data_IF_893715324677
#
_entry.id   IF_893715324677
#
_cell.length_a   1.000
_cell.length_b   1.000
_cell.length_c   1.000
_cell.angle_alpha   90.00
_cell.angle_beta   90.00
_cell.angle_gamma   90.00
#
_symmetry.space_group_name_H-M   'P 1'
#
loop_
_entity.id
_entity.type
_entity.pdbx_description
1 polymer ?
#
# COMPACT_ATOMS: atom_id res chain seq x y z
N UNK A 1 18.22 9.54 11.83
CA UNK A 1 16.59 9.06 10.97
C UNK A 1 15.89 8.03 12.20
N UNK A 2 15.14 8.99 12.68
CA UNK A 2 14.35 8.53 13.52
C UNK A 2 12.70 8.89 13.18
N UNK A 3 12.16 7.90 11.79
CA UNK A 3 11.06 7.59 11.60
C UNK A 3 10.33 7.08 12.45
N UNK A 4 9.58 8.01 13.11
CA UNK A 4 8.46 7.78 13.65
C UNK A 4 7.51 6.72 13.54
N UNK A 5 7.31 5.77 14.03
CA UNK A 5 6.20 4.47 13.23
C UNK A 5 5.01 5.31 12.75
N UNK A 6 5.21 4.43 11.31
CA UNK A 6 3.26 5.30 10.83
C UNK A 6 2.19 5.21 11.82
N UNK A 7 1.29 5.95 11.44
CA UNK A 7 -0.05 5.42 12.54
C UNK A 7 -0.45 4.06 12.16
N UNK A 8 -0.92 3.51 13.45
CA UNK A 8 -0.78 2.53 12.97
C UNK A 8 -2.34 2.22 11.55
N UNK A 9 -3.28 2.88 12.15
CA UNK A 9 -4.50 2.92 10.73
C UNK A 9 -3.65 3.17 9.39
N UNK A 10 -3.01 3.74 9.32
CA UNK A 10 -2.12 3.91 7.97
C UNK A 10 -1.40 3.07 7.31
N UNK A 11 -0.57 1.95 8.37
CA UNK A 11 0.15 0.81 8.00
C UNK A 11 -1.06 0.05 8.11
N UNK A 12 -2.10 0.04 8.55
CA UNK A 12 -3.18 -1.14 8.19
C UNK A 12 -3.86 -0.92 6.95
N UNK A 13 -4.36 0.16 6.36
CA UNK A 13 -4.94 0.62 4.96
C UNK A 13 -3.29 -0.22 4.50
N UNK A 14 -2.53 0.91 4.34
CA UNK A 14 -1.43 0.13 3.10
C UNK A 14 -1.39 -0.90 2.97
N UNK A 15 -1.35 -1.99 4.32
CA UNK A 15 -1.57 -3.32 4.15
C UNK A 15 -2.71 -3.94 3.53
N UNK A 16 -3.84 -3.57 3.55
CA UNK A 16 -4.73 -3.89 2.97
C UNK A 16 -4.96 -4.02 1.33
N UNK A 17 -4.51 -2.67 0.80
CA UNK A 17 -4.17 -2.08 -0.61
C UNK A 17 -3.02 -3.13 -1.17
N UNK A 18 -1.89 -3.25 -0.35
CA UNK A 18 -1.10 -4.48 -0.80
C UNK A 18 -1.54 -5.88 -1.05
N UNK A 19 -2.08 -6.14 -0.13
CA UNK A 19 -2.94 -7.54 -0.72
C UNK A 19 -3.90 -7.68 -1.50
N UNK A 20 -4.52 -6.83 -1.74
CA UNK A 20 -5.41 -6.76 -2.80
C UNK A 20 -4.47 -6.58 -4.69
N UNK A 21 -3.75 -5.51 -4.25
CA UNK A 21 -2.80 -6.09 -5.59
C UNK A 21 -2.01 -7.39 -5.53
N UNK A 22 -1.67 -8.16 -4.47
CA UNK A 22 -1.19 -9.28 -4.46
C UNK A 22 -2.33 -10.69 -5.19
N UNK A 23 -3.53 -10.50 -4.53
CA UNK A 23 -4.56 -11.15 -5.14
C UNK A 23 -4.56 -10.70 -6.86
N UNK A 24 -4.93 -9.52 -6.92
CA UNK A 24 -4.93 -9.27 -8.42
C UNK A 24 -3.10 -9.66 -9.53
N UNK A 25 -2.45 -9.41 -8.74
CA UNK A 25 -1.13 -10.33 -9.80
C UNK A 25 -1.61 -11.44 -9.97
N UNK A 26 -1.83 -12.64 -8.61
CA UNK A 26 -2.21 -14.09 -8.62
C UNK A 26 -3.70 -14.24 -9.24
N UNK A 27 -4.31 -13.50 -10.13
CA UNK A 27 -5.62 -12.87 -11.35
C UNK A 27 -6.32 -14.15 -10.32
N UNK A 28 -6.71 -13.86 -8.70
CA UNK A 28 -7.82 -14.12 -7.70
C UNK A 28 -9.01 -13.11 -8.45
N UNK A 29 -8.38 -12.34 -8.56
CA UNK A 29 -9.49 -10.72 -9.03
C UNK A 29 -9.14 -10.58 -10.18
N UNK A 30 -9.89 -11.12 -11.17
CA UNK A 30 -9.63 -9.95 -12.91
C UNK A 30 -10.76 -9.14 -13.38
N UNK A 31 -11.18 -8.54 -12.56
CA UNK A 31 -12.34 -7.52 -12.60
C UNK A 31 -11.89 -6.47 -13.37
N UNK A 32 -10.42 -5.79 -12.79
CA UNK A 32 -10.32 -4.57 -13.16
C UNK A 32 -8.67 -4.84 -14.27
N UNK A 33 -8.90 -3.83 -15.28
CA UNK A 33 -8.23 -3.72 -16.46
C UNK A 33 -6.92 -2.77 -15.81
N UNK A 34 -6.39 -3.01 -14.94
CA UNK A 34 -5.41 -1.96 -13.85
C UNK A 34 -4.42 -3.02 -13.56
N UNK A 35 -3.42 -2.79 -14.26
CA UNK A 35 -2.25 -3.41 -13.85
C UNK A 35 -1.80 -3.49 -12.68
N UNK A 36 -1.65 -4.65 -12.21
CA UNK A 36 -1.28 -5.15 -11.27
C UNK A 36 -0.77 -4.25 -10.17
N UNK A 37 0.86 -3.99 -11.27
CA UNK A 37 1.90 -3.24 -10.87
C UNK A 37 1.74 -1.71 -10.31
N UNK A 38 0.22 -1.44 -11.05
CA UNK A 38 0.09 0.10 -10.41
C UNK A 38 -0.69 0.10 -8.83
N UNK A 39 -1.29 -0.47 -8.64
CA UNK A 39 -1.63 -0.81 -7.61
C UNK A 39 -1.04 -1.01 -6.69
N UNK A 40 -0.53 -1.81 -6.41
CA UNK A 40 1.15 -2.17 -5.92
C UNK A 40 2.03 -0.75 -5.52
N UNK A 41 2.07 0.00 -6.73
CA UNK A 41 3.03 1.14 -5.98
C UNK A 41 2.18 2.18 -5.37
N UNK A 42 0.50 1.89 -5.72
CA UNK A 42 0.05 2.84 -4.77
C UNK A 42 0.07 2.56 -3.16
N UNK A 43 -0.14 1.60 -3.44
CA UNK A 43 -0.07 0.96 -1.47
C UNK A 43 1.12 1.04 -0.77
N UNK A 44 2.53 1.25 -1.56
CA UNK A 44 3.39 1.67 -1.07
C UNK A 44 3.67 3.15 -0.73
N UNK A 45 3.97 3.99 -2.16
CA UNK A 45 3.08 5.41 -2.04
C UNK A 45 2.54 6.21 -0.90
N UNK A 46 1.64 5.24 -0.34
CA UNK A 46 0.73 5.26 0.45
C UNK A 46 1.27 4.99 1.83
N UNK A 47 2.22 3.93 1.92
CA UNK A 47 2.83 4.34 3.11
C UNK A 47 4.21 4.61 3.47
N UNK A 48 4.65 4.77 2.39
CA UNK A 48 6.09 5.90 2.48
C UNK A 48 5.43 6.87 3.22
N UNK A 49 4.23 7.97 2.43
CA UNK A 49 3.91 8.86 2.72
C UNK A 49 3.18 8.71 4.06
N UNK A 50 2.67 7.81 4.80
CA UNK A 50 2.33 7.71 6.19
C UNK A 50 3.66 7.89 6.94
N UNK A 51 4.62 6.64 6.59
CA UNK A 51 6.11 6.83 7.17
C UNK A 51 6.53 8.81 7.14
N UNK A 52 6.61 9.40 6.18
CA UNK A 52 7.46 10.48 5.78
C UNK A 52 6.55 11.37 6.69
N UNK A 53 5.12 11.53 6.52
CA UNK A 53 4.20 12.85 7.30
C UNK A 53 4.21 12.54 9.11
N UNK A 54 4.02 11.16 9.39
CA UNK A 54 4.51 11.21 10.89
C UNK A 54 6.12 11.16 11.42
N UNK A 55 6.70 11.14 10.14
CA UNK A 55 8.34 11.16 10.99
C UNK A 55 8.81 12.49 10.69
N UNK A 56 7.73 13.81 10.42
CA UNK A 56 8.02 14.99 10.49
C UNK A 56 8.16 16.11 11.71
#
# INVERSE_FOLDING_TARGET
>A
MNLSAPTQIVFIISLVIAVIALLMFFNVIAFIPVAAFWVMTLAFVVLVVGCLLKGA
#
